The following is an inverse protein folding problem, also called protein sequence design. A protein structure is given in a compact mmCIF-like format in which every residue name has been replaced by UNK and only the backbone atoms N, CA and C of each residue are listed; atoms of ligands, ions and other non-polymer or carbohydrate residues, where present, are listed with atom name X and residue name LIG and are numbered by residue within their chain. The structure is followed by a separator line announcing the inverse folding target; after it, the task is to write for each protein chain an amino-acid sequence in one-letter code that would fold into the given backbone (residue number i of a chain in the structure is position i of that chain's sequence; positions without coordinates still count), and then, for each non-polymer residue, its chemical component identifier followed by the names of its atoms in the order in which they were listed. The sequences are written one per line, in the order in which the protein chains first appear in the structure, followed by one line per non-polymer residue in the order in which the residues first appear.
data_IF_607315495277
#
_entry.id   IF_607315495277
#
_cell.length_a   1.000
_cell.length_b   1.000
_cell.length_c   1.000
_cell.angle_alpha   90.00
_cell.angle_beta   90.00
_cell.angle_gamma   90.00
#
_symmetry.space_group_name_H-M   'P 1'
#
loop_
_entity.id
_entity.type
_entity.pdbx_description
1 polymer ?
#
# COMPACT_ATOMS: atom_id res chain seq x y z
N UNK A 1 21.85 -12.85 -4.39
CA UNK A 1 22.37 -11.74 -4.02
C UNK A 1 22.76 -11.41 -2.28
N UNK A 2 23.69 -10.23 -2.20
CA UNK A 2 24.04 -10.41 -0.46
C UNK A 2 22.66 -10.01 0.68
N UNK A 3 22.64 -11.03 1.55
CA UNK A 3 21.54 -10.96 2.53
C UNK A 3 21.22 -9.59 2.63
N UNK A 4 22.64 -8.88 3.32
CA UNK A 4 23.20 -7.54 4.19
C UNK A 4 21.98 -6.14 3.05
N UNK A 5 22.33 -6.64 1.90
CA UNK A 5 22.28 -5.75 0.92
C UNK A 5 20.57 -5.91 0.37
N UNK A 6 20.12 -7.05 0.32
CA UNK A 6 18.80 -6.85 0.11
C UNK A 6 17.59 -6.95 1.40
N UNK A 7 18.33 -6.70 2.76
CA UNK A 7 17.57 -6.34 3.63
C UNK A 7 17.64 -4.92 3.84
N UNK A 8 18.96 -4.17 3.66
CA UNK A 8 18.83 -2.56 3.58
C UNK A 8 17.94 -2.16 2.77
N UNK A 9 17.85 -2.46 1.19
CA UNK A 9 16.69 -2.11 0.28
C UNK A 9 15.25 -2.20 0.81
N UNK A 10 14.92 -3.41 1.42
CA UNK A 10 13.79 -3.83 1.89
C UNK A 10 13.06 -2.67 3.31
N UNK A 11 14.43 -3.01 4.08
CA UNK A 11 14.13 -1.52 5.09
C UNK A 11 13.73 -0.04 4.57
N UNK A 12 14.68 0.58 3.45
CA UNK A 12 14.49 1.70 3.02
C UNK A 12 13.08 1.59 2.18
N UNK A 13 12.74 1.17 2.18
CA UNK A 13 11.32 0.94 1.11
C UNK A 13 10.12 0.94 2.35
N UNK A 14 10.60 0.37 3.32
CA UNK A 14 9.48 0.04 4.38
C UNK A 14 9.57 1.59 5.41
N UNK A 15 10.71 2.16 5.34
CA UNK A 15 10.95 3.23 6.26
C UNK A 15 10.32 4.48 5.66
N UNK A 16 10.37 4.37 4.32
CA UNK A 16 9.63 5.52 3.49
C UNK A 16 7.98 5.64 3.34
N UNK A 17 7.88 3.95 3.48
CA UNK A 17 6.50 4.15 2.90
C UNK A 17 5.88 4.34 4.64
N UNK A 18 6.36 4.07 5.77
CA UNK A 18 6.24 4.29 6.91
C UNK A 18 6.51 5.92 7.18
N UNK A 19 7.35 6.73 6.61
CA UNK A 19 6.78 8.30 6.83
C UNK A 19 6.00 8.84 6.15
N UNK A 20 5.37 8.02 4.82
CA UNK A 20 4.07 8.52 4.24
C UNK A 20 2.87 8.43 5.03
N UNK A 21 2.98 7.60 5.59
CA UNK A 21 1.69 7.04 6.91
C UNK A 21 1.54 7.85 8.03
N UNK A 22 2.84 7.97 8.33
CA UNK A 22 2.75 8.90 10.10
C UNK A 22 2.20 10.70 9.57
N UNK A 23 2.51 11.02 8.27
CA UNK A 23 2.17 12.39 8.32
C UNK A 23 1.26 12.20 7.99
N UNK A 24 0.28 11.01 7.20
CA UNK A 24 -0.96 10.84 6.93
C UNK A 24 -1.72 10.88 8.28
N UNK A 25 -1.29 10.16 9.23
CA UNK A 25 -1.81 10.39 10.80
C UNK A 25 -1.72 11.19 11.37
N UNK A 26 -0.75 12.15 11.78
CA UNK A 26 -0.02 13.48 11.91
C UNK A 26 -0.99 14.41 11.76
N UNK A 27 -1.88 14.60 10.03
CA UNK A 27 -2.61 15.35 9.11
C UNK A 27 -3.36 15.29 9.75
N UNK A 28 -4.59 13.94 9.59
CA UNK A 28 -5.71 13.71 10.22
C UNK A 28 -6.01 13.78 11.53
N UNK A 29 -4.95 13.98 12.40
CA UNK A 29 -4.85 14.14 13.90
C UNK A 29 -5.43 15.75 14.17
N UNK A 30 -4.57 16.46 13.12
CA UNK A 30 -4.72 18.27 13.48
C UNK A 30 -5.81 18.76 12.29
N UNK A 31 -5.83 18.02 11.18
CA UNK A 31 -7.21 18.76 10.41
C UNK A 31 -8.36 17.43 9.77
N UNK A 32 -9.44 18.01 9.67
CA UNK A 32 -10.58 17.32 8.74
C UNK A 32 -9.60 17.29 7.23
N UNK A 33 -9.69 16.20 6.84
CA UNK A 33 -9.74 16.64 5.28
C UNK A 33 -11.28 16.74 5.15
N UNK A 34 -12.06 17.93 4.72
CA UNK A 34 -13.14 17.82 3.96
C UNK A 34 -13.71 18.23 2.54
N UNK A 35 -12.06 18.88 2.05
CA UNK A 35 -11.88 19.24 1.02
C UNK A 35 -11.47 18.11 0.07
N UNK A 36 -12.01 17.30 -1.33
CA UNK A 36 -11.68 16.56 -2.38
C UNK A 36 -10.08 16.86 -2.64
N UNK A 37 -9.80 17.76 -3.03
CA UNK A 37 -8.59 17.77 -3.21
C UNK A 37 -7.27 17.72 -1.93
N UNK A 38 -7.83 17.84 -0.56
CA UNK A 38 -6.72 16.97 0.28
C UNK A 38 -7.05 15.56 0.44
N UNK A 39 -8.55 15.29 0.26
CA UNK A 39 -8.69 13.61 0.17
C UNK A 39 -7.46 13.17 -1.00
N UNK A 40 -7.69 13.48 -2.15
CA UNK A 40 -6.85 12.88 -3.46
C UNK A 40 -5.60 12.66 -2.83
N UNK A 41 -4.75 14.17 -2.44
CA UNK A 41 -3.52 13.77 -2.11
C UNK A 41 -3.18 12.82 -0.98
N UNK A 42 -4.23 12.89 0.51
CA UNK A 42 -3.74 11.86 1.46
C UNK A 42 -3.92 10.18 0.54
N UNK A 43 -5.41 10.36 -0.51
CA UNK A 43 -4.98 8.77 -1.24
C UNK A 43 -3.77 8.45 -2.07
N UNK A 44 -3.03 9.27 -2.56
CA UNK A 44 -2.13 9.38 -3.46
C UNK A 44 -1.05 8.59 -2.40
N UNK A 45 -1.04 9.71 -1.37
CA UNK A 45 0.03 9.07 -0.43
C UNK A 45 -0.38 8.11 0.46
N UNK A 46 -1.56 7.26 0.36
CA UNK A 46 -1.47 5.69 1.07
C UNK A 46 -1.37 4.93 0.42
N UNK A 47 -2.13 5.59 -1.41
CA UNK A 47 -1.47 3.70 -2.23
C UNK A 47 -0.08 4.07 -2.51
N UNK A 48 0.63 5.42 -2.46
CA UNK A 48 2.23 4.83 -2.54
C UNK A 48 2.56 4.23 -1.59
N UNK A 49 2.25 4.65 -0.36
CA UNK A 49 3.15 3.93 0.80
C UNK A 49 2.42 2.47 1.03
N UNK A 50 1.30 2.12 0.57
CA UNK A 50 0.84 0.93 1.04
C UNK A 50 1.93 -0.12 -0.51
N UNK A 51 1.99 0.31 -1.49
CA UNK A 51 2.46 -0.43 -2.51
C UNK A 51 4.09 -0.65 -2.42
N UNK A 52 4.67 0.24 -1.47
CA UNK A 52 6.10 0.51 -0.91
C UNK A 52 6.19 -0.94 0.17
N UNK A 53 5.22 -1.00 1.25
CA UNK A 53 4.73 -1.95 1.86
C UNK A 53 5.16 -2.79 1.17
N UNK A 54 4.15 -3.66 0.47
CA UNK A 54 3.93 -4.83 -0.14
C UNK A 54 5.53 -4.78 -1.25
N UNK A 55 6.11 -3.83 -1.80
CA UNK A 55 7.06 -4.12 -2.56
C UNK A 55 8.53 -4.24 -1.67
N UNK A 56 8.80 -3.58 -0.29
CA UNK A 56 9.39 -4.19 0.88
C UNK A 56 9.46 -5.51 1.28
N UNK A 57 7.79 -6.04 1.54
CA UNK A 57 7.83 -7.52 2.00
C UNK A 57 8.34 -8.35 1.12
N UNK A 58 7.88 -8.02 -0.58
CA UNK A 58 8.31 -8.64 -1.44
C UNK A 58 9.84 -9.07 -1.71
N UNK A 59 10.42 -8.08 -1.40
CA UNK A 59 11.95 -7.73 -1.23
C UNK A 59 12.00 -8.42 -0.46
N UNK A 60 12.21 -8.65 0.61
CA UNK A 60 12.49 -9.23 2.09
C UNK A 60 12.38 -10.71 2.09
N UNK A 61 11.16 -11.33 1.27
CA UNK A 61 10.72 -12.53 0.89
C UNK A 61 11.18 -13.57 -0.27
N UNK A 62 11.57 -12.85 -1.05
CA UNK A 62 12.01 -13.10 -2.54
C UNK A 62 13.28 -13.57 -2.60
N UNK A 63 13.88 -14.50 -3.33
CA UNK A 63 15.13 -14.80 -3.53
C UNK A 63 15.66 -14.33 -5.02
N UNK A 64 16.38 -13.52 -5.10
CA UNK A 64 17.37 -13.08 -6.26
C UNK A 64 18.67 -13.33 -6.62
N UNK A 65 18.91 -13.76 -7.57
CA UNK A 65 20.68 -14.20 -7.98
C UNK A 65 21.43 -12.56 -8.22
N UNK A 66 21.06 -11.50 -8.42
CA UNK A 66 21.61 -10.37 -8.39
C UNK A 66 20.71 -8.82 -8.39
N UNK A 67 21.01 -7.85 -8.48
CA UNK A 67 20.89 -6.92 -8.09
C UNK A 67 19.66 -6.59 -9.85
N UNK A 68 20.56 -7.19 -10.91
CA UNK A 68 19.64 -6.78 -12.03
C UNK A 68 18.25 -7.57 -11.88
N UNK A 69 18.11 -8.59 -11.81
CA UNK A 69 16.92 -9.15 -11.62
C UNK A 69 16.28 -8.78 -10.36
N UNK A 70 16.70 -8.27 -9.32
CA UNK A 70 15.81 -7.65 -8.49
C UNK A 70 15.02 -6.09 -9.52
N UNK A 71 16.10 -5.31 -9.83
CA UNK A 71 15.46 -4.29 -10.68
C UNK A 71 14.17 -4.42 -11.48
N UNK A 72 14.44 -5.96 -12.56
CA UNK A 72 13.69 -6.40 -13.32
C UNK A 72 12.71 -7.02 -12.73
N UNK A 73 12.24 -6.70 -11.48
CA UNK A 73 11.00 -7.80 -10.90
C UNK A 73 10.31 -6.51 -10.39
N UNK A 74 11.64 -5.72 -9.68
CA UNK A 74 10.46 -4.63 -9.53
C UNK A 74 9.97 -3.67 -10.46
N UNK A 75 10.52 -3.52 -11.76
CA UNK A 75 9.94 -3.19 -13.05
C UNK A 75 8.72 -3.99 -13.31
N UNK A 76 8.84 -5.38 -13.32
CA UNK A 76 7.64 -5.85 -13.84
C UNK A 76 6.59 -5.32 -12.89
N UNK A 77 6.44 -5.78 -11.91
CA UNK A 77 5.30 -5.53 -10.71
C UNK A 77 4.78 -3.87 -11.01
N UNK A 78 5.59 -3.03 -11.52
CA UNK A 78 4.98 -1.63 -11.81
C UNK A 78 4.36 -1.31 -10.43
N UNK A 79 2.94 -0.70 -10.57
CA UNK A 79 2.55 0.17 -10.10
C UNK A 79 1.04 -0.85 -9.41
N UNK A 80 1.30 -2.20 -9.79
CA UNK A 80 0.04 -2.74 -9.45
C UNK A 80 -0.20 -3.67 -8.52
N UNK A 81 -0.94 -3.52 -7.11
CA UNK A 81 -1.10 -4.07 -6.28
C UNK A 81 -1.86 -5.51 -6.36
N UNK A 82 -2.29 -5.77 -7.45
CA UNK A 82 -2.82 -7.27 -7.58
C UNK A 82 -1.89 -7.77 -7.96
N UNK A 83 -0.57 -7.49 -9.46
CA UNK A 83 0.38 -8.22 -9.50
C UNK A 83 1.69 -8.21 -8.25
N UNK A 84 1.83 -7.56 -7.79
CA UNK A 84 2.35 -7.37 -6.18
C UNK A 84 1.93 -8.50 -5.11
N UNK A 85 0.76 -8.37 -5.21
CA UNK A 85 -0.16 -9.67 -4.05
C UNK A 85 0.04 -11.01 -4.41
N UNK A 86 -0.41 -10.74 -5.88
CA UNK A 86 -0.15 -12.68 -6.19
C UNK A 86 0.98 -13.08 -6.25
N UNK A 87 2.33 -12.07 -6.62
CA UNK A 87 3.69 -12.36 -6.50
C UNK A 87 4.04 -13.04 -4.99
N UNK A 88 3.50 -12.13 -3.92
CA UNK A 88 3.78 -12.70 -2.95
C UNK A 88 3.09 -13.90 -2.04
N UNK A 89 1.58 -14.32 -2.68
CA UNK A 89 0.71 -15.03 -2.57
C UNK A 89 0.65 -15.71 -1.04
N UNK A 90 -0.79 -15.94 -1.10
CA UNK A 90 -1.93 -15.89 0.83
C UNK A 90 -0.61 -16.15 1.60
N UNK A 91 0.17 -16.94 1.78
CA UNK A 91 0.92 -17.06 2.82
C UNK A 91 2.15 -16.14 3.05
N UNK A 92 2.83 -15.11 2.26
CA UNK A 92 3.72 -13.67 2.61
C UNK A 92 2.45 -12.72 2.88
N UNK A 93 1.60 -13.16 2.77
CA UNK A 93 0.67 -11.78 2.84
C UNK A 93 0.16 -11.44 4.48
N UNK A 94 -0.46 -13.11 4.69
CA UNK A 94 -0.97 -13.49 5.48
C UNK A 94 0.01 -13.25 6.96
N UNK A 95 1.36 -13.55 6.73
CA UNK A 95 2.16 -13.33 7.57
C UNK A 95 2.42 -12.22 8.35
N UNK A 96 1.55 -10.61 7.12
CA UNK A 96 2.01 -9.23 7.35
C UNK A 96 0.53 -9.06 7.60
N UNK A 97 -0.36 -9.95 8.04
CA UNK A 97 -1.69 -9.37 8.49
C UNK A 97 -2.60 -9.17 7.55
N UNK A 98 -2.78 -9.64 6.22
CA UNK A 98 -3.31 -9.29 4.62
C UNK A 98 -3.97 -10.44 4.46
N UNK A 99 -5.33 -10.95 4.69
CA UNK A 99 -5.74 -12.23 3.81
C UNK A 99 -6.39 -12.08 2.75
N UNK A 100 -6.55 -11.32 1.82
CA UNK A 100 -6.65 -10.97 0.51
C UNK A 100 -6.88 -9.55 0.08
N UNK A 101 -6.83 -9.47 -1.01
CA UNK A 101 -6.47 -8.48 -2.11
C UNK A 101 -7.60 -8.33 -3.45
N UNK A 102 -8.59 -7.48 -3.46
CA UNK A 102 -9.34 -7.50 -4.46
C UNK A 102 -9.60 -6.09 -5.07
N UNK A 103 -9.80 -6.19 -6.56
CA UNK A 103 -10.21 -5.10 -7.00
C UNK A 103 -11.32 -4.64 -6.66
N UNK A 104 -11.10 -3.10 -6.46
CA UNK A 104 -12.88 -2.67 -6.25
C UNK A 104 -13.59 -2.58 -7.33
N UNK A 105 -15.00 -3.02 -6.81
CA UNK A 105 -15.70 -3.37 -7.80
C UNK A 105 -17.10 -2.09 -8.13
N UNK A 106 -17.98 -1.89 -8.54
CA UNK A 106 -19.25 -1.16 -8.71
C UNK A 106 -18.32 0.80 -8.67
N UNK A 107 -17.43 0.57 -8.77
CA UNK A 107 -17.34 1.86 -9.39
C UNK A 107 -16.35 2.22 -11.04
N UNK A 108 -16.75 3.21 -11.87
CA UNK A 108 -15.92 3.18 -12.48
C UNK A 108 -14.52 3.59 -12.60
N UNK A 109 -14.14 4.20 -11.58
CA UNK A 109 -12.77 4.13 -10.58
C UNK A 109 -12.04 2.92 -10.76
N UNK A 110 -10.62 2.85 -10.84
CA UNK A 110 -9.90 1.94 -10.29
C UNK A 110 -9.51 1.86 -9.30
N UNK A 111 -9.64 0.95 -8.31
CA UNK A 111 -9.57 0.79 -6.77
C UNK A 111 -8.59 -0.73 -6.39
N UNK A 112 -8.64 -1.16 -5.28
CA UNK A 112 -8.29 -1.96 -4.48
C UNK A 112 -8.66 -1.97 -3.51
N UNK A 113 -9.36 -3.23 -2.44
CA UNK A 113 -9.88 -3.46 -1.75
C UNK A 113 -9.11 -4.33 -0.60
N UNK A 114 -8.02 -4.15 0.13
CA UNK A 114 -7.06 -5.08 1.22
C UNK A 114 -7.64 -5.06 2.05
N UNK A 115 -8.34 -7.06 2.32
CA UNK A 115 -8.94 -6.90 3.90
C UNK A 115 -7.39 -7.52 4.63
N UNK A 116 -8.20 -7.22 5.93
CA UNK A 116 -7.11 -7.87 6.86
C UNK A 116 -7.33 -9.04 7.34
N UNK A 117 -6.21 -9.87 8.18
CA UNK A 117 -7.05 -11.22 8.59
C UNK A 117 -8.13 -10.75 9.67
N UNK A 118 -8.18 -9.54 10.11
CA UNK A 118 -9.09 -9.46 11.07
C UNK A 118 -10.49 -8.99 10.32
N UNK A 119 -10.41 -8.78 9.00
CA UNK A 119 -11.55 -8.29 8.45
C UNK A 119 -11.86 -6.85 7.80
N UNK A 120 -11.10 -6.16 8.88
CA UNK A 120 -10.64 -4.68 8.45
C UNK A 120 -10.65 -4.44 7.12
N UNK A 121 -10.41 -3.43 6.52
CA UNK A 121 -10.74 -3.06 4.93
C UNK A 121 -9.64 -1.74 5.36
N UNK A 122 -8.56 -1.93 4.15
CA UNK A 122 -7.75 -0.97 3.70
C UNK A 122 -8.09 -0.40 2.09
N UNK A 123 -8.63 0.63 1.86
CA UNK A 123 -8.58 0.82 0.25
C UNK A 123 -7.50 2.16 -0.04
N UNK A 124 -7.19 1.35 -1.30
CA UNK A 124 -6.13 1.96 -2.17
C UNK A 124 -6.50 2.43 -3.65
N UNK A 125 -5.84 3.49 -4.20
CA UNK A 125 -6.29 3.45 -5.24
C UNK A 125 -5.09 2.83 -6.74
N UNK A 126 -5.93 3.10 -8.04
CA UNK A 126 -4.81 3.03 -8.79
C UNK A 126 -4.08 4.75 -9.41
N UNK A 127 -2.86 4.57 -9.48
CA UNK A 127 -2.47 5.90 -9.38
C UNK A 127 -2.99 6.31 -11.10
N UNK A 128 -3.38 5.44 -12.16
CA UNK A 128 -3.78 6.21 -13.25
C UNK A 128 -5.14 6.90 -12.82
N UNK A 129 -6.15 6.23 -12.12
CA UNK A 129 -7.33 6.96 -11.98
C UNK A 129 -7.52 8.05 -10.84
N UNK A 130 -6.78 7.92 -9.66
CA UNK A 130 -6.42 8.69 -8.63
C UNK A 130 -6.87 10.08 -8.89
N UNK A 131 -6.34 10.44 -10.77
CA UNK A 131 -6.08 11.96 -10.67
C UNK A 131 -6.90 12.72 -10.73
N UNK A 132 -8.26 11.67 -11.38
CA UNK A 132 -8.95 12.35 -11.77
C UNK A 132 -10.41 12.31 -10.68
N UNK A 133 -11.34 13.19 -11.22
CA UNK A 133 -12.53 13.50 -9.83
C UNK A 133 -13.86 12.85 -10.41
N UNK A 134 -13.80 12.67 -11.67
CA UNK A 134 -14.94 12.23 -12.45
C UNK A 134 -14.50 11.38 -13.50
N UNK A 135 -15.58 10.21 -13.93
CA UNK A 135 -15.15 9.24 -14.93
C UNK A 135 -16.45 9.08 -15.68
N UNK A 136 -16.40 9.17 -17.15
CA UNK A 136 -17.56 8.28 -17.80
C UNK A 136 -19.07 8.89 -16.76
N UNK A 137 -19.61 9.74 -16.56
CA UNK A 137 -20.34 11.12 -16.00
C UNK A 137 -20.60 10.29 -14.08
N UNK A 138 -19.57 9.51 -13.99
CA UNK A 138 -19.61 9.40 -12.41
C UNK A 138 -18.39 10.26 -11.61
N UNK A 139 -18.97 10.59 -10.22
CA UNK A 139 -18.36 11.28 -9.53
C UNK A 139 -17.57 10.64 -8.42
N UNK A 140 -16.21 11.40 -8.37
CA UNK A 140 -15.91 9.83 -6.98
C UNK A 140 -16.16 10.47 -5.65
N UNK A 141 -16.67 9.28 -5.36
CA UNK A 141 -17.37 9.35 -3.58
C UNK A 141 -15.69 9.45 -2.94
N UNK A 142 -15.90 10.36 -1.89
CA UNK A 142 -14.62 10.75 -1.20
C UNK A 142 -14.62 9.76 0.02
N UNK A 143 -13.93 9.32 0.85
CA UNK A 143 -14.27 8.62 1.95
C UNK A 143 -14.82 9.53 3.19
N UNK A 144 -14.71 9.49 4.34
CA UNK A 144 -15.20 9.81 5.31
C UNK A 144 -13.80 9.65 5.88
N UNK A 145 -14.14 11.46 6.93
CA UNK A 145 -12.61 10.76 7.87
C UNK A 145 -12.30 9.81 8.76
N UNK A 146 -13.35 9.14 8.98
CA UNK A 146 -13.50 8.57 9.68
C UNK A 146 -12.88 7.14 9.30
N UNK A 147 -13.43 6.48 8.42
CA UNK A 147 -13.13 5.68 7.31
C UNK A 147 -11.34 6.09 6.54
N UNK A 148 -10.90 7.07 6.33
CA UNK A 148 -9.52 7.44 5.74
C UNK A 148 -8.63 6.92 6.96
N UNK A 149 -9.23 7.25 8.31
CA UNK A 149 -8.17 7.18 9.62
C UNK A 149 -8.15 5.58 9.94
N UNK A 150 -9.16 4.67 9.64
CA UNK A 150 -9.05 3.28 10.07
C UNK A 150 -8.11 2.67 9.14
N UNK A 151 -8.00 3.46 7.72
CA UNK A 151 -6.99 2.90 6.60
C UNK A 151 -5.79 2.99 6.90
N UNK A 152 -5.51 3.92 7.58
CA UNK A 152 -3.85 4.37 7.81
C UNK A 152 -3.74 3.88 8.99
N UNK A 153 -4.43 3.46 9.81
CA UNK A 153 -4.20 2.77 11.05
C UNK A 153 -3.89 1.59 10.65
N UNK A 154 -4.92 0.64 9.87
CA UNK A 154 -4.22 -0.92 9.17
C UNK A 154 -3.59 -1.08 8.41
N UNK A 155 -2.79 -0.03 7.39
CA UNK A 155 -1.68 0.37 6.92
C UNK A 155 -0.50 0.36 7.97
N UNK A 156 -0.46 1.02 8.98
CA UNK A 156 0.53 0.89 10.11
C UNK A 156 0.38 -0.01 10.68
N UNK A 157 -0.29 -1.23 10.84
CA UNK A 157 -0.33 -2.49 11.80
C UNK A 157 0.60 -3.22 10.86
N UNK A 158 0.32 -3.24 9.58
CA UNK A 158 0.55 -4.07 8.27
C UNK A 158 2.34 -3.71 8.53
N UNK A 159 2.55 -2.22 8.28
CA UNK A 159 3.98 -2.18 8.62
C UNK A 159 4.47 -2.31 10.06
N UNK A 160 3.99 -2.65 10.92
CA UNK A 160 4.50 -2.81 12.13
C UNK A 160 5.00 -4.62 12.59
N UNK A 161 4.06 -5.29 11.50
CA UNK A 161 4.35 -6.29 10.92
C UNK A 161 5.27 -6.60 10.53
N UNK A 162 5.80 -6.33 9.41
CA UNK A 162 7.06 -6.29 8.35
C UNK A 162 8.03 -5.92 9.50
N UNK A 163 7.98 -4.87 9.87
CA UNK A 163 9.21 -4.06 10.62
C UNK A 163 9.47 -5.60 11.82
N UNK A 164 8.72 -5.75 12.72
CA UNK A 164 8.85 -6.80 13.48
C UNK A 164 9.60 -8.35 12.86
N UNK A 165 9.22 -8.61 11.35
CA UNK A 165 9.52 -10.07 10.94
C UNK A 165 10.91 -10.06 10.79
N UNK A 166 11.34 -8.61 9.52
CA UNK A 166 12.23 -8.19 8.52
C UNK A 166 13.41 -8.09 9.55
N UNK A 167 13.14 -6.72 10.44
CA UNK A 167 13.91 -5.82 10.80
C UNK A 167 14.27 -5.15 12.17
N UNK A 168 13.51 -6.26 12.97
CA UNK A 168 14.10 -6.06 14.61
C UNK A 168 14.86 -7.15 14.81
#
# INVERSE_FOLDING_TARGET
MDAVYKKQIAFRMAVRASSGLYFIEDFLYRHSAEDGAFFRSLCILLSYSFELLLKAQFVATSEFNDKAELERSLKDLNHDILKISAKLGSSKLNAIGINCVNPRSGTDFIGYDIVTIQGKKISVENFIDIRYDFTNDTLRDLPTNGEFTEWVTEALNVYGKIKKQHFS
#
